data_IF_844682161020
#
_entry.id   IF_844682161020
#
_cell.length_a   1.000
_cell.length_b   1.000
_cell.length_c   1.000
_cell.angle_alpha   90.00
_cell.angle_beta   90.00
_cell.angle_gamma   90.00
#
_symmetry.space_group_name_H-M   'P 1'
#
loop_
_entity.id
_entity.type
_entity.pdbx_description
1 polymer ?
#
# COMPACT_ATOMS: atom_id res chain seq x y z
N UNK A 1 21.89 11.92 3.20
CA UNK A 1 23.28 11.38 3.96
C UNK A 1 22.60 10.95 5.01
N UNK A 2 22.33 11.78 5.94
CA UNK A 2 21.65 11.19 7.65
C UNK A 2 20.48 10.11 7.59
N UNK A 3 19.63 10.39 6.66
CA UNK A 3 18.40 8.99 6.23
C UNK A 3 19.37 7.65 6.05
N UNK A 4 20.37 7.84 5.02
CA UNK A 4 20.90 6.23 4.98
C UNK A 4 21.96 6.03 6.01
N UNK A 5 22.81 6.48 6.85
CA UNK A 5 23.09 6.68 7.76
C UNK A 5 22.59 6.31 9.00
N UNK A 6 21.17 6.72 9.33
CA UNK A 6 20.62 6.32 10.78
C UNK A 6 19.95 5.06 10.14
N UNK A 7 19.53 4.60 8.97
CA UNK A 7 19.04 3.35 8.37
C UNK A 7 20.05 2.22 8.83
N UNK A 8 21.20 2.60 8.30
CA UNK A 8 21.97 1.21 8.06
C UNK A 8 23.09 1.49 9.43
N UNK A 9 23.29 1.95 10.28
CA UNK A 9 24.21 2.22 11.36
C UNK A 9 22.83 1.50 13.19
N UNK A 10 21.83 2.23 12.73
CA UNK A 10 20.96 1.70 13.97
C UNK A 10 19.99 0.99 13.05
N UNK A 11 18.64 1.51 12.66
CA UNK A 11 17.26 0.79 12.76
C UNK A 11 18.05 -0.91 11.85
N UNK A 12 18.12 -0.75 10.36
CA UNK A 12 18.68 -2.59 10.13
C UNK A 12 19.37 -3.54 11.43
N UNK A 13 20.62 -2.97 11.90
CA UNK A 13 21.11 -3.23 12.64
C UNK A 13 19.86 -4.18 13.92
N UNK A 14 19.39 -2.74 14.34
CA UNK A 14 18.39 -3.15 15.76
C UNK A 14 17.32 -4.32 15.03
N UNK A 15 16.65 -3.80 13.54
CA UNK A 15 15.86 -5.53 13.42
C UNK A 15 16.20 -5.97 13.15
N UNK A 16 17.53 -6.35 12.17
CA UNK A 16 18.21 -7.86 12.40
C UNK A 16 17.84 -8.93 13.20
N UNK A 17 18.72 -8.23 14.52
CA UNK A 17 18.96 -8.93 15.69
C UNK A 17 17.40 -8.92 16.15
N UNK A 18 16.55 -8.05 16.40
CA UNK A 18 15.28 -7.97 17.15
C UNK A 18 14.32 -8.61 16.60
N UNK A 19 14.18 -8.72 15.47
CA UNK A 19 12.97 -9.18 14.30
C UNK A 19 13.39 -10.47 13.26
N UNK A 20 14.72 -10.61 13.08
CA UNK A 20 14.94 -10.93 11.83
C UNK A 20 14.23 -10.70 10.64
N UNK A 21 14.10 -9.70 9.83
CA UNK A 21 12.94 -9.77 9.00
C UNK A 21 13.46 -10.07 7.62
N UNK A 22 13.10 -10.55 6.43
CA UNK A 22 13.32 -11.30 5.35
C UNK A 22 13.01 -10.59 4.35
N UNK A 23 13.43 -10.28 3.28
CA UNK A 23 12.91 -10.17 2.17
C UNK A 23 13.54 -10.97 0.70
N UNK A 24 12.38 -11.20 -0.14
CA UNK A 24 12.96 -11.83 -1.51
C UNK A 24 12.14 -10.48 -2.53
N UNK A 25 12.88 -10.87 -3.69
CA UNK A 25 12.36 -9.80 -4.99
C UNK A 25 12.94 -8.88 -5.08
N UNK A 26 13.95 -8.18 -4.37
CA UNK A 26 14.50 -6.76 -4.38
C UNK A 26 15.44 -6.62 -5.83
N UNK A 27 15.47 -7.93 -7.24
CA UNK A 27 15.70 -7.55 -8.45
C UNK A 27 14.65 -6.90 -8.96
N UNK A 28 13.24 -6.81 -8.41
CA UNK A 28 12.02 -6.26 -9.19
C UNK A 28 11.84 -4.70 -9.00
N UNK A 29 12.76 -4.37 -8.08
CA UNK A 29 12.74 -2.52 -7.54
C UNK A 29 13.88 -1.87 -8.53
N UNK A 30 13.00 -0.88 -9.50
CA UNK A 30 14.16 0.02 -9.74
C UNK A 30 15.09 0.33 -9.64
N UNK A 31 16.36 0.14 -10.20
CA UNK A 31 17.85 0.76 -9.72
C UNK A 31 17.29 2.43 -9.90
N UNK A 32 17.02 2.91 -10.65
CA UNK A 32 16.77 4.39 -11.05
C UNK A 32 15.44 4.95 -11.15
N UNK A 33 14.84 6.11 -11.58
CA UNK A 33 14.26 6.37 -12.06
C UNK A 33 12.59 6.05 -10.75
N UNK A 34 11.56 6.97 -11.52
CA UNK A 34 10.49 6.95 -10.58
C UNK A 34 9.74 5.58 -10.37
N UNK A 35 9.03 5.08 -9.16
CA UNK A 35 8.26 4.20 -9.25
C UNK A 35 7.26 4.33 -8.41
N UNK A 36 6.16 2.93 -8.47
CA UNK A 36 4.92 3.25 -7.17
C UNK A 36 5.04 1.52 -6.68
N UNK A 37 5.37 1.44 -5.94
CA UNK A 37 5.30 0.23 -4.53
C UNK A 37 3.82 0.22 -3.90
N UNK A 38 3.22 -0.78 -3.90
CA UNK A 38 1.62 -1.02 -4.04
C UNK A 38 1.45 -2.49 -2.94
N UNK A 39 1.65 -2.34 -1.41
CA UNK A 39 1.35 -3.19 -0.29
C UNK A 39 -0.44 -3.29 0.21
N UNK A 40 -0.42 -4.41 0.52
CA UNK A 40 -1.06 -4.75 1.81
C UNK A 40 -1.06 -3.94 2.99
N UNK A 41 -2.05 -3.68 3.90
CA UNK A 41 -1.44 -2.80 5.04
C UNK A 41 -2.25 -3.58 6.29
N UNK A 42 -1.42 -4.29 6.89
CA UNK A 42 -1.73 -4.92 7.79
C UNK A 42 -1.37 -3.91 9.22
N UNK A 43 -0.25 -3.84 9.77
CA UNK A 43 -0.02 -3.02 10.68
C UNK A 43 0.70 -1.45 10.44
N UNK A 44 0.94 -1.06 11.43
CA UNK A 44 2.04 0.43 11.76
C UNK A 44 3.29 -0.25 11.32
N UNK A 45 3.89 -1.33 11.61
CA UNK A 45 5.01 -1.94 11.50
C UNK A 45 5.32 -1.67 9.69
N UNK A 46 4.38 -2.14 8.89
CA UNK A 46 4.60 -1.95 8.09
C UNK A 46 5.37 -0.33 7.16
N UNK A 47 5.06 0.31 7.57
CA UNK A 47 5.79 1.40 7.29
C UNK A 47 7.12 1.77 7.95
N UNK A 48 7.54 0.69 8.88
CA UNK A 48 9.10 0.90 9.16
C UNK A 48 9.63 -0.15 8.22
N UNK A 49 9.02 -1.57 8.53
CA UNK A 49 10.03 -2.57 7.77
C UNK A 49 9.97 -2.67 6.26
N UNK A 50 8.93 -2.00 5.91
CA UNK A 50 9.25 -1.84 4.21
C UNK A 50 10.45 -1.08 3.89
N UNK A 51 10.25 0.47 4.42
CA UNK A 51 11.67 1.12 4.08
C UNK A 51 13.13 0.83 4.68
N UNK A 52 12.93 -0.14 5.56
CA UNK A 52 14.34 -0.65 5.95
C UNK A 52 14.77 -2.18 5.66
N UNK A 53 13.95 -2.26 4.25
CA UNK A 53 14.28 -3.65 3.81
C UNK A 53 14.93 -3.17 2.46
N UNK A 54 14.75 -2.04 1.86
CA UNK A 54 14.66 -1.80 0.58
C UNK A 54 16.14 -0.78 0.52
N UNK A 55 16.54 -1.34 -0.15
CA UNK A 55 18.03 -0.56 -0.62
C UNK A 55 17.66 1.02 -1.11
N UNK A 56 16.88 0.96 -2.06
CA UNK A 56 16.72 2.37 -2.43
C UNK A 56 15.67 3.15 -1.30
N UNK A 57 15.97 4.54 -1.19
CA UNK A 57 14.75 5.63 -0.41
C UNK A 57 13.63 5.45 -1.29
N UNK A 58 12.83 5.71 -0.05
CA UNK A 58 11.00 4.78 -0.64
C UNK A 58 10.53 6.46 0.20
N UNK A 59 9.50 7.11 -0.40
CA UNK A 59 8.38 7.80 0.12
C UNK A 59 7.23 7.62 0.86
N UNK A 60 6.74 8.01 1.43
CA UNK A 60 5.30 7.38 2.12
C UNK A 60 4.55 8.56 2.20
N UNK A 61 2.95 8.63 1.78
CA UNK A 61 2.49 9.44 2.08
C UNK A 61 1.77 9.11 3.25
N UNK A 62 1.55 10.17 4.48
CA UNK A 62 1.55 10.11 5.70
C UNK A 62 0.41 11.31 6.03
N UNK A 63 -0.46 11.40 7.13
CA UNK A 63 -1.44 12.46 7.96
C UNK A 63 -0.47 13.62 8.12
N UNK A 64 -1.05 15.29 7.10
CA UNK A 64 -0.14 16.28 7.67
C UNK A 64 -0.24 16.58 9.06
N UNK A 65 -1.45 15.66 9.85
CA UNK A 65 -1.42 16.05 11.10
C UNK A 65 -0.33 15.50 12.51
N UNK A 66 0.46 14.53 11.67
CA UNK A 66 1.76 13.80 12.32
C UNK A 66 2.94 14.61 12.43
N UNK A 67 3.00 15.46 11.43
CA UNK A 67 4.30 16.44 11.23
C UNK A 67 3.81 17.91 12.34
N UNK A 68 3.07 18.15 12.90
CA UNK A 68 2.47 19.73 13.02
C UNK A 68 2.17 19.12 14.58
N UNK A 69 2.67 18.04 15.08
CA UNK A 69 2.38 18.17 16.81
C UNK A 69 2.61 19.30 17.95
N UNK A 70 2.60 19.27 18.74
CA UNK A 70 2.62 20.48 19.50
C UNK A 70 3.58 19.70 20.90
N UNK A 71 3.55 18.73 21.20
CA UNK A 71 4.25 17.65 22.26
C UNK A 71 5.91 18.07 21.31
N UNK A 72 6.49 18.08 22.88
CA UNK A 72 8.20 17.64 22.40
C UNK A 72 8.26 16.18 21.56
N UNK A 73 7.80 15.26 22.00
CA UNK A 73 7.87 14.15 21.01
C UNK A 73 7.09 13.93 20.32
N UNK A 74 5.92 14.79 19.98
CA UNK A 74 5.34 14.81 18.61
C UNK A 74 5.74 16.04 17.40
N UNK A 75 7.24 16.71 17.64
CA UNK A 75 7.81 17.71 17.25
C UNK A 75 9.26 17.00 17.15
N UNK A 76 9.69 16.12 17.77
CA UNK A 76 10.17 14.92 17.30
C UNK A 76 10.27 14.23 15.94
N UNK A 77 9.48 13.26 16.24
CA UNK A 77 8.75 12.62 15.29
C UNK A 77 8.53 13.36 13.92
N UNK A 78 7.78 14.29 14.41
CA UNK A 78 7.48 15.43 13.03
C UNK A 78 8.78 15.89 12.02
N UNK A 79 9.92 15.83 12.69
CA UNK A 79 11.22 16.40 12.52
C UNK A 79 11.53 15.21 11.65
N UNK A 80 11.43 13.93 12.57
CA UNK A 80 12.10 12.87 12.62
C UNK A 80 11.32 11.97 10.64
N UNK A 81 9.85 12.67 10.41
CA UNK A 81 9.52 12.26 9.17
C UNK A 81 9.91 12.96 8.17
N UNK A 82 10.33 14.10 8.53
CA UNK A 82 10.41 15.28 7.53
C UNK A 82 11.82 14.54 6.55
N UNK A 83 12.94 14.24 8.03
CA UNK A 83 14.29 13.93 7.72
C UNK A 83 13.79 12.33 6.69
N UNK A 84 13.29 11.82 7.22
CA UNK A 84 12.86 10.41 5.80
C UNK A 84 12.38 11.02 4.84
N UNK A 85 11.92 11.61 4.65
CA UNK A 85 11.28 11.92 3.40
C UNK A 85 10.16 12.00 3.02
N UNK A 86 9.23 11.32 4.11
CA UNK A 86 7.58 11.46 3.98
C UNK A 86 6.82 12.60 3.77
N UNK A 87 6.32 12.42 2.88
CA UNK A 87 4.88 13.41 2.28
C UNK A 87 3.84 13.63 3.29
N UNK A 88 3.72 14.60 3.81
CA UNK A 88 2.51 15.13 4.36
C UNK A 88 1.16 15.23 3.39
N UNK A 89 0.06 14.87 3.81
CA UNK A 89 -0.73 15.07 3.00
C UNK A 89 -2.10 15.22 3.83
N UNK A 90 -2.64 15.78 3.34
CA UNK A 90 -4.84 16.43 3.94
C UNK A 90 -5.18 15.33 2.97
N UNK A 91 -6.02 14.42 3.96
CA UNK A 91 -7.00 13.07 3.70
C UNK A 91 -8.44 13.96 3.64
N UNK A 92 -8.97 14.96 3.69
CA UNK A 92 -9.84 15.59 4.02
C UNK A 92 -10.97 15.80 3.00
N UNK A 93 -10.70 14.71 1.98
CA UNK A 93 -11.68 14.78 0.59
C UNK A 93 -11.77 16.08 -0.47
N UNK A 94 -12.37 15.44 -1.48
CA UNK A 94 -12.65 16.75 -2.85
C UNK A 94 -11.43 17.35 -3.02
N UNK A 95 -10.62 18.81 -3.24
CA UNK A 95 -9.47 19.19 -3.27
C UNK A 95 -8.45 18.98 -2.96
N UNK A 96 -8.77 18.45 -1.34
CA UNK A 96 -7.54 17.99 -0.53
C UNK A 96 -6.98 16.57 -1.10
N UNK A 97 -7.92 15.81 -1.30
CA UNK A 97 -7.58 14.57 -2.09
C UNK A 97 -6.76 14.86 -3.80
N UNK A 98 -7.03 15.80 -4.40
CA UNK A 98 -6.34 16.27 -5.69
C UNK A 98 -4.88 16.57 -5.83
N UNK A 99 -4.87 17.54 -4.62
CA UNK A 99 -3.57 18.12 -4.30
C UNK A 99 -2.95 17.23 -3.56
N UNK A 100 -3.45 15.77 -2.86
CA UNK A 100 -2.13 15.07 -2.64
C UNK A 100 -2.39 13.58 -3.54
N UNK A 101 -2.98 13.32 -4.82
CA UNK A 101 -2.53 13.21 -5.80
C UNK A 101 -1.54 13.68 -6.71
N UNK A 102 -1.79 14.64 -7.24
CA UNK A 102 -0.94 15.42 -7.41
C UNK A 102 0.24 15.56 -7.45
N UNK A 103 0.91 15.84 -5.67
CA UNK A 103 1.88 15.71 -5.13
C UNK A 103 2.82 14.62 -5.37
N UNK A 104 1.84 13.37 -5.07
CA UNK A 104 2.13 12.03 -5.31
C UNK A 104 2.65 11.75 -6.92
N UNK A 105 2.17 12.31 -7.69
CA UNK A 105 2.32 12.03 -9.17
C UNK A 105 3.58 12.90 -9.37
N UNK A 106 4.16 14.07 -8.89
CA UNK A 106 5.39 14.87 -9.08
C UNK A 106 6.40 14.12 -7.94
N UNK A 107 6.20 13.15 -6.78
CA UNK A 107 7.48 12.65 -6.26
C UNK A 107 7.92 11.82 -7.77
N UNK A 108 6.92 10.53 -8.12
CA UNK A 108 7.15 9.60 -8.83
C UNK A 108 8.10 10.15 -10.32
N UNK A 109 7.65 11.13 -10.93
CA UNK A 109 8.25 12.12 -11.90
C UNK A 109 9.22 12.63 -11.40
N UNK A 110 9.85 13.16 -10.82
CA UNK A 110 10.81 13.48 -9.93
C UNK A 110 12.12 12.30 -9.86
N UNK A 111 12.08 10.72 -10.12
CA UNK A 111 12.73 10.13 -9.73
C UNK A 111 12.33 8.83 -8.99
N UNK A 112 11.87 9.11 -7.89
CA UNK A 112 11.81 8.73 -5.88
C UNK A 112 10.56 7.63 -6.54
N UNK A 113 11.07 6.78 -5.53
CA UNK A 113 10.26 5.61 -5.36
C UNK A 113 8.91 6.20 -4.21
N UNK A 114 7.85 5.93 -4.53
CA UNK A 114 6.68 6.25 -3.74
C UNK A 114 6.20 4.71 -3.03
N UNK A 115 5.59 5.05 -2.27
CA UNK A 115 4.69 3.41 -1.37
C UNK A 115 3.97 3.73 -1.26
N UNK A 116 2.61 3.38 -1.54
CA UNK A 116 1.06 3.13 -1.18
C UNK A 116 0.46 2.64 -0.90
N UNK A 117 -0.30 2.23 0.35
CA UNK A 117 -1.24 1.39 0.73
C UNK A 117 -2.30 1.39 -0.10
N UNK A 118 -3.17 0.61 -1.34
CA UNK A 118 -4.14 1.23 -1.85
C UNK A 118 -5.52 1.09 -1.08
N UNK A 119 -5.62 0.11 0.12
CA UNK A 119 -6.61 0.40 0.94
C UNK A 119 -7.15 1.45 1.95
N UNK A 120 -5.57 1.97 2.23
CA UNK A 120 -6.17 3.29 2.25
C UNK A 120 -6.64 3.51 3.62
N UNK A 121 -6.17 2.15 4.88
CA UNK A 121 -6.50 2.17 5.60
C UNK A 121 -5.55 0.46 6.31
N UNK A 122 -5.29 0.42 7.15
CA UNK A 122 -5.02 -0.75 7.60
C UNK A 122 -6.34 -1.92 7.69
N UNK A 123 -5.91 -3.41 7.54
CA UNK A 123 -6.63 -4.13 7.41
C UNK A 123 -7.12 -4.10 8.99
N UNK A 124 -8.63 -4.59 9.31
CA UNK A 124 -9.13 -4.74 10.41
C UNK A 124 -9.08 -5.94 10.83
N UNK A 125 -9.09 -6.96 10.19
CA UNK A 125 -9.04 -8.36 10.47
C UNK A 125 -7.45 -9.11 10.28
N UNK A 126 -6.90 -8.36 9.25
CA UNK A 126 -6.07 -9.78 8.54
C UNK A 126 -5.98 -9.61 7.00
N UNK A 127 -7.14 -9.84 6.55
CA UNK A 127 -7.38 -9.73 5.37
C UNK A 127 -7.59 -8.90 4.13
N UNK A 128 -7.58 -9.31 2.93
CA UNK A 128 -7.18 -7.94 1.96
C UNK A 128 -8.34 -7.33 1.85
N UNK A 129 -8.47 -6.07 1.29
CA UNK A 129 -9.79 -5.25 1.25
C UNK A 129 -9.75 -4.28 0.04
N UNK A 130 -10.84 -4.45 -0.42
CA UNK A 130 -11.03 -2.75 -1.74
C UNK A 130 -10.52 -2.21 -1.70
N UNK A 131 -9.44 -1.90 -2.75
CA UNK A 131 -8.41 -0.69 -3.18
C UNK A 131 -9.43 0.41 -3.69
N UNK A 132 -8.67 1.68 -3.09
CA UNK A 132 -9.09 2.95 -3.53
C UNK A 132 -8.40 2.93 -5.05
N UNK A 133 -8.95 3.82 -5.50
CA UNK A 133 -8.40 4.54 -7.08
C UNK A 133 -7.27 4.70 -7.44
N UNK A 134 -6.38 5.81 -6.03
CA UNK A 134 -5.59 6.27 -6.45
C UNK A 134 -4.25 6.02 -6.52
N UNK A 135 -3.79 4.78 -6.33
CA UNK A 135 -2.94 4.63 -6.60
C UNK A 135 -2.27 4.13 -8.37
N UNK A 136 -3.73 3.91 -8.80
CA UNK A 136 -3.77 3.67 -10.40
C UNK A 136 -4.03 4.35 -11.07
N UNK A 137 -4.78 5.67 -10.63
CA UNK A 137 -3.90 7.13 -10.95
C UNK A 137 -3.10 7.62 -10.89
N UNK A 138 -2.40 7.62 -10.18
CA UNK A 138 -0.70 7.90 -9.78
C UNK A 138 0.07 7.14 -11.53
N UNK A 139 -0.14 5.84 -11.35
CA UNK A 139 0.65 5.04 -12.03
C UNK A 139 0.22 5.37 -13.64
N UNK A 140 -0.87 5.69 -13.73
CA UNK A 140 -1.50 5.76 -15.32
C UNK A 140 -0.95 7.33 -16.10
N UNK A 141 -0.84 7.80 -14.97
CA UNK A 141 -0.77 9.52 -14.84
C UNK A 141 0.86 9.74 -15.58
N UNK A 142 1.54 8.71 -14.53
CA UNK A 142 2.76 8.47 -14.66
C UNK A 142 3.47 7.73 -15.50
N UNK A 143 2.80 6.35 -15.91
CA UNK A 143 3.81 5.15 -16.64
C UNK A 143 4.90 4.87 -15.87
N UNK A 144 4.66 5.34 -14.79
CA UNK A 144 6.04 4.47 -14.24
C UNK A 144 5.30 3.13 -13.62
N UNK A 145 6.71 2.16 -13.49
CA UNK A 145 6.56 0.78 -13.45
C UNK A 145 6.16 0.67 -11.79
N UNK A 146 5.00 -0.25 -11.69
CA UNK A 146 3.75 -0.29 -10.12
C UNK A 146 4.37 -1.60 -9.31
N UNK A 147 5.51 -1.89 -8.43
CA UNK A 147 6.18 -3.04 -7.58
C UNK A 147 4.55 -3.21 -6.75
N UNK A 148 3.85 -4.60 -7.01
CA UNK A 148 2.87 -5.07 -5.98
C UNK A 148 4.50 -5.58 -4.53
N UNK A 149 3.47 -5.69 -3.83
CA UNK A 149 4.44 -5.58 -1.92
C UNK A 149 3.75 -6.30 -1.30
N UNK A 150 3.91 -7.62 -1.08
CA UNK A 150 3.11 -8.34 0.23
C UNK A 150 3.87 -8.18 1.55
N UNK A 151 3.27 -7.92 2.39
CA UNK A 151 3.76 -8.03 3.78
C UNK A 151 3.02 -8.83 4.90
N UNK A 152 4.22 -9.61 5.69
CA UNK A 152 3.70 -10.66 6.55
C UNK A 152 4.08 -10.34 8.09
N UNK A 153 3.84 -10.59 8.96
CA UNK A 153 3.94 -10.69 10.42
C UNK A 153 4.53 -9.49 10.91
N UNK A 154 3.94 -8.55 10.38
CA UNK A 154 3.81 -7.37 10.77
C UNK A 154 3.82 -6.57 11.84
N UNK A 155 2.38 -7.25 12.37
CA UNK A 155 2.20 -7.11 13.66
C UNK A 155 2.56 -7.07 15.00
N UNK A 156 2.78 -5.63 15.84
CA UNK A 156 3.86 -5.63 16.91
C UNK A 156 3.36 -5.94 18.15
N UNK A 157 3.74 -7.22 18.63
CA UNK A 157 3.30 -8.47 19.85
C UNK A 157 4.01 -7.07 20.68
N UNK A 158 3.06 -6.92 21.69
CA UNK A 158 3.28 -6.29 23.16
C UNK A 158 3.43 -7.34 24.63
N UNK A 159 4.23 -7.32 24.57
CA UNK A 159 4.68 -8.09 26.21
C UNK A 159 5.64 -7.62 27.25
N UNK A 160 5.94 -8.70 27.94
CA UNK A 160 6.79 -8.03 28.82
C UNK A 160 8.42 -8.26 27.79
N UNK A 161 9.04 -6.63 28.20
CA UNK A 161 10.33 -6.57 27.26
C UNK A 161 9.66 -5.24 25.89
N UNK A 162 10.71 -5.32 24.63
CA UNK A 162 10.82 -3.98 23.80
C UNK A 162 9.55 -4.48 22.38
N UNK A 163 8.75 -3.56 22.39
CA UNK A 163 8.03 -4.05 21.28
C UNK A 163 9.04 -5.17 20.13
N UNK A 164 8.16 -5.95 19.66
CA UNK A 164 9.03 -6.86 18.25
C UNK A 164 8.08 -7.35 17.65
N UNK A 165 8.83 -7.65 16.53
CA UNK A 165 7.60 -8.22 15.09
C UNK A 165 7.75 -9.74 14.99
N UNK A 166 7.45 -10.37 14.48
CA UNK A 166 8.13 -12.10 14.23
C UNK A 166 8.25 -12.32 13.45
N UNK A 167 9.55 -12.35 12.81
CA UNK A 167 10.27 -12.17 11.63
C UNK A 167 9.24 -11.54 10.44
N UNK A 168 9.45 -10.52 10.40
CA UNK A 168 8.41 -9.80 9.42
C UNK A 168 8.98 -9.75 8.09
N UNK A 169 8.31 -10.27 7.09
CA UNK A 169 8.72 -10.39 5.34
C UNK A 169 8.19 -9.61 4.69
N UNK A 170 9.12 -9.15 3.95
CA UNK A 170 9.08 -8.21 2.43
C UNK A 170 8.76 -8.89 1.28
N UNK A 171 8.12 -9.22 0.63
CA UNK A 171 7.73 -9.92 -0.91
C UNK A 171 7.21 -9.27 -1.37
N UNK A 172 8.66 -9.06 -2.71
CA UNK A 172 8.42 -7.81 -4.39
C UNK A 172 8.43 -8.74 -5.20
N UNK A 173 7.15 -8.64 -6.01
CA UNK A 173 6.69 -9.23 -7.11
C UNK A 173 6.89 -8.73 -8.08
N UNK A 174 6.79 -9.19 -9.08
CA UNK A 174 7.30 -8.38 -10.65
C UNK A 174 6.16 -7.15 -10.73
N UNK A 175 6.70 -6.74 -11.61
CA UNK A 175 6.12 -5.13 -12.13
C UNK A 175 4.75 -5.71 -12.52
N UNK A 176 3.55 -4.83 -12.04
CA UNK A 176 2.07 -5.11 -12.62
C UNK A 176 2.06 -4.37 -14.07
N UNK A 177 1.54 -5.55 -14.44
CA UNK A 177 0.96 -5.39 -16.28
C UNK A 177 0.36 -4.44 -16.02
N UNK A 178 -0.04 -3.44 -16.57
CA UNK A 178 -0.85 -2.55 -16.74
C UNK A 178 -0.82 -2.15 -18.37
N UNK A 179 -0.19 -2.55 -19.45
CA UNK A 179 -0.42 -2.65 -20.39
C UNK A 179 -1.63 -2.41 -21.67
N UNK A 180 -2.41 -3.18 -21.04
CA UNK A 180 -3.65 -2.58 -21.51
C UNK A 180 -4.55 -1.59 -21.96
N UNK A 181 -3.83 -0.95 -20.11
CA UNK A 181 -4.82 0.76 -20.19
C UNK A 181 -4.01 2.02 -20.61
N UNK A 182 -2.88 1.36 -21.60
CA UNK A 182 -2.13 2.44 -22.09
C UNK A 182 -2.59 3.16 -23.40
N UNK A 183 -2.85 4.74 -23.34
CA UNK A 183 -3.60 5.13 -24.56
C UNK A 183 -4.87 5.45 -23.90
N UNK A 184 -5.36 4.88 -23.04
CA UNK A 184 -6.97 4.77 -22.53
C UNK A 184 -6.99 6.30 -21.68
N UNK A 185 -8.30 6.71 -22.10
CA UNK A 185 -8.98 7.75 -21.35
C UNK A 185 -8.77 7.24 -20.07
N UNK A 186 -8.67 7.80 -19.00
CA UNK A 186 -8.48 7.81 -17.12
C UNK A 186 -9.80 8.22 -16.55
N UNK A 187 -10.56 7.27 -16.85
CA UNK A 187 -12.16 6.68 -16.25
C UNK A 187 -12.31 6.41 -15.29
N UNK A 188 -13.28 6.42 -14.79
CA UNK A 188 -13.61 5.83 -13.33
C UNK A 188 -13.84 4.14 -13.68
N UNK A 189 -13.94 3.65 -15.25
CA UNK A 189 -13.92 2.01 -14.90
C UNK A 189 -12.46 1.57 -15.48
N UNK A 190 -11.86 2.33 -16.24
CA UNK A 190 -10.33 1.89 -16.53
C UNK A 190 -9.30 2.45 -15.25
N UNK A 191 -9.73 2.95 -13.92
CA UNK A 191 -9.11 3.36 -12.62
C UNK A 191 -9.40 2.13 -11.88
N UNK A 192 -11.04 2.07 -12.09
CA UNK A 192 -11.11 0.31 -11.33
C UNK A 192 -10.67 -0.61 -11.97
N UNK A 193 -10.49 -1.05 -13.26
CA UNK A 193 -9.88 -1.92 -13.67
C UNK A 193 -8.18 -2.31 -13.03
N UNK A 194 -7.67 -1.18 -13.35
CA UNK A 194 -6.42 -1.09 -13.08
C UNK A 194 -6.06 -1.47 -11.27
N UNK A 195 -7.00 -0.41 -11.07
CA UNK A 195 -6.53 -0.80 -9.28
C UNK A 195 -6.78 -2.71 -8.99
N UNK A 196 -7.93 -3.39 -9.91
CA UNK A 196 -8.16 -4.65 -9.13
C UNK A 196 -6.86 -5.56 -9.91
N UNK A 197 -6.58 -4.73 -11.22
CA UNK A 197 -5.06 -5.31 -11.34
C UNK A 197 -4.07 -5.59 -10.21
N UNK A 198 -3.41 -4.16 -9.94
CA UNK A 198 -2.61 -4.25 -8.76
C UNK A 198 -2.79 -4.81 -7.60
N UNK A 199 -4.42 -5.33 -6.75
CA UNK A 199 -4.51 -5.53 -5.86
C UNK A 199 -4.56 -7.37 -6.15
N UNK A 200 -4.91 -7.68 -6.97
CA UNK A 200 -4.54 -8.83 -7.54
C UNK A 200 -3.39 -9.62 -7.27
N UNK A 201 -2.24 -8.73 -8.48
CA UNK A 201 -1.00 -9.37 -7.54
C UNK A 201 -0.77 -8.98 -6.12
N UNK A 202 -0.99 -8.10 -5.54
CA UNK A 202 -1.00 -8.16 -4.29
C UNK A 202 -1.47 -9.32 -3.53
N UNK A 203 -2.47 -9.83 -3.89
CA UNK A 203 -3.26 -11.06 -3.39
C UNK A 203 -2.28 -12.09 -3.56
N UNK A 204 -1.86 -12.32 -5.16
CA UNK A 204 -1.23 -13.51 -5.04
C UNK A 204 0.09 -13.63 -4.00
N UNK A 205 0.94 -12.90 -3.98
CA UNK A 205 2.09 -12.47 -3.23
C UNK A 205 1.97 -12.82 -1.45
N UNK A 206 0.47 -12.26 -1.70
CA UNK A 206 0.02 -12.33 0.58
C UNK A 206 -0.85 -13.93 0.81
N UNK A 207 -1.12 -14.55 -0.42
CA UNK A 207 -2.36 -15.57 -0.17
C UNK A 207 -3.85 -15.19 0.97
N UNK A 208 -3.83 -13.85 1.28
CA UNK A 208 -4.97 -13.22 2.02
C UNK A 208 -6.15 -13.28 1.03
N UNK A 209 -7.24 -14.18 2.00
CA UNK A 209 -8.79 -13.54 1.42
C UNK A 209 -8.75 -12.09 0.63
N UNK A 210 -9.58 -12.44 -0.16
CA UNK A 210 -9.95 -10.62 -0.61
C UNK A 210 -11.45 -10.56 -0.26
N UNK A 211 -11.84 -9.39 0.53
CA UNK A 211 -12.73 -8.85 0.77
C UNK A 211 -13.32 -7.23 -0.32
N UNK A 212 -14.31 -7.63 -1.01
CA UNK A 212 -14.87 -6.84 -1.73
C UNK A 212 -15.64 -5.42 -0.96
N UNK A 213 -14.95 -4.85 -0.54
CA UNK A 213 -15.44 -3.93 0.67
C UNK A 213 -14.43 -3.07 1.23
N UNK A 214 -14.57 -1.87 1.20
CA UNK A 214 -13.36 -1.08 1.71
C UNK A 214 -13.33 -0.81 3.12
N UNK A 215 -11.96 -1.47 3.66
CA UNK A 215 -11.76 -1.87 4.87
C UNK A 215 -12.06 -0.32 6.30
N UNK A 216 -11.98 0.67 5.26
CA UNK A 216 -12.69 1.96 6.49
C UNK A 216 -13.87 1.69 7.14
N UNK A 217 -15.09 1.03 5.89
CA UNK A 217 -16.34 0.95 6.10
C UNK A 217 -16.35 -0.13 7.19
N UNK A 218 -15.82 -1.11 6.97
CA UNK A 218 -15.88 -2.21 7.93
C UNK A 218 -15.29 -1.66 9.38
N UNK A 219 -14.06 -1.02 9.64
CA UNK A 219 -13.49 -0.77 10.39
C UNK A 219 -14.14 -0.04 11.09
N UNK A 220 -14.77 0.98 10.87
CA UNK A 220 -15.78 2.10 11.52
C UNK A 220 -17.47 1.44 12.03
N UNK A 221 -17.44 0.64 11.70
CA UNK A 221 -18.71 0.11 11.74
C UNK A 221 -19.59 0.47 11.27
N UNK A 222 -19.67 0.92 10.12
CA UNK A 222 -20.33 1.73 9.00
C UNK A 222 -21.45 0.43 8.19
N UNK A 223 -20.69 -0.61 8.63
CA UNK A 223 -21.17 -1.40 7.27
C UNK A 223 -21.91 -2.95 8.48
N UNK A 224 -23.32 -2.71 8.05
CA UNK A 224 -24.12 -3.82 9.12
C UNK A 224 -24.47 -4.99 8.31
N UNK A 225 -23.88 -5.44 7.59
CA UNK A 225 -24.00 -6.42 6.15
C UNK A 225 -23.19 -7.59 6.69
N UNK A 226 -23.27 -8.67 6.55
CA UNK A 226 -22.11 -10.27 6.48
C UNK A 226 -21.07 -9.34 5.75
N UNK A 227 -19.76 -9.32 6.43
CA UNK A 227 -18.68 -9.06 5.54
C UNK A 227 -17.91 -10.86 4.63
N UNK A 228 -18.22 -12.04 5.37
CA UNK A 228 -17.79 -12.65 5.08
C UNK A 228 -18.21 -13.00 3.30
N UNK A 229 -19.98 -12.76 3.56
CA UNK A 229 -20.77 -12.49 2.22
C UNK A 229 -20.20 -11.79 0.78
N UNK A 230 -19.21 -10.86 1.13
CA UNK A 230 -18.62 -10.01 0.20
C UNK A 230 -16.72 -10.80 0.20
N UNK A 231 -16.29 -11.66 0.49
CA UNK A 231 -15.18 -12.59 -0.03
C UNK A 231 -15.42 -12.87 -1.20
N UNK A 232 -14.41 -12.73 -2.22
CA UNK A 232 -15.01 -13.12 -3.99
C UNK A 232 -13.08 -13.46 -3.89
N UNK A 233 -13.22 -14.63 -5.08
CA UNK A 233 -11.93 -15.23 -5.33
C UNK A 233 -10.32 -14.08 -5.54
N UNK A 234 -10.98 -13.15 -6.08
CA UNK A 234 -9.76 -12.28 -6.59
C UNK A 234 -10.44 -10.97 -6.84
N UNK A 235 -10.13 -9.73 -6.84
CA UNK A 235 -9.95 -8.47 -6.97
C UNK A 235 -10.57 -8.44 -8.48
N UNK A 236 -11.74 -8.01 -8.81
CA UNK A 236 -12.54 -7.89 -10.35
C UNK A 236 -13.34 -8.91 -10.70
N UNK A 237 -13.33 -9.98 -9.76
CA UNK A 237 -14.39 -11.12 -9.73
C UNK A 237 -15.20 -10.80 -10.17
N UNK A 238 -16.32 -11.02 -11.34
CA UNK A 238 -17.73 -11.23 -11.41
C UNK A 238 -18.43 -12.54 -11.35
N UNK A 239 -19.38 -12.57 -10.95
CA UNK A 239 -20.13 -13.93 -11.05
C UNK A 239 -20.15 -14.28 -12.27
N UNK A 240 -20.25 -15.76 -12.76
CA UNK A 240 -20.94 -16.10 -14.51
C UNK A 240 -22.09 -15.51 -14.37
N UNK A 241 -22.24 -14.50 -15.37
CA UNK A 241 -24.04 -14.68 -16.09
C UNK A 241 -24.38 -16.25 -16.16
N UNK A 242 -25.29 -16.37 -15.16
CA UNK A 242 -26.28 -17.44 -15.76
C UNK A 242 -27.10 -17.41 -16.89
N UNK A 243 -26.23 -18.25 -17.80
CA UNK A 243 -26.93 -18.51 -19.04
C UNK A 243 -28.44 -18.76 -18.84
N UNK A 244 -29.08 -17.58 -19.22
CA UNK A 244 -30.89 -17.59 -19.02
C UNK A 244 -31.33 -19.11 -19.77
N UNK A 245 -32.28 -19.55 -19.04
CA UNK A 245 -32.66 -20.71 -19.44
C UNK A 245 -33.61 -20.34 -20.31
N UNK A 246 -33.52 -20.62 -21.53
CA UNK A 246 -34.56 -20.25 -22.81
C UNK A 246 -34.98 -21.16 -23.24
N UNK A 247 -35.56 -22.13 -22.10
CA UNK A 247 -36.58 -23.20 -22.26
C UNK A 247 -38.12 -22.98 -21.62
N UNK A 248 -38.20 -21.51 -22.15
CA UNK A 248 -39.86 -20.47 -21.75
C UNK A 248 -39.86 -19.97 -23.96
N UNK A 249 -39.85 -20.71 -24.52
CA UNK A 249 -40.47 -20.45 -25.93
C UNK A 249 -40.42 -21.86 -26.82
N UNK A 250 -41.04 -22.60 -26.49
CA UNK A 250 -41.30 -23.52 -27.50
C UNK A 250 -43.30 -23.69 -27.19
#
# INVERSE_FOLDING_TARGET
VFYQLFKYLLFVPVFRLVCRPWTKGHENVPRAGGGLLVSNHISWGDTIILPVMLRRRVTFPAKAELFNGTSPGARLVGWFLKQAGILPIDRGGGKASSEALTAMTDIVKSGTLLAMYPEGTRSPDGRLYKGKTGAARVALETGCPVIPVGMSNTEVIKGRGLPRMDRPGVLIGKPVDLSRFRGRPIDAGVLRDATDAIMADIQKLTGQEYVDLYGAVVKSGSYAGDVDAKVLPHPGWKAPVEAGDDSEQR
#
